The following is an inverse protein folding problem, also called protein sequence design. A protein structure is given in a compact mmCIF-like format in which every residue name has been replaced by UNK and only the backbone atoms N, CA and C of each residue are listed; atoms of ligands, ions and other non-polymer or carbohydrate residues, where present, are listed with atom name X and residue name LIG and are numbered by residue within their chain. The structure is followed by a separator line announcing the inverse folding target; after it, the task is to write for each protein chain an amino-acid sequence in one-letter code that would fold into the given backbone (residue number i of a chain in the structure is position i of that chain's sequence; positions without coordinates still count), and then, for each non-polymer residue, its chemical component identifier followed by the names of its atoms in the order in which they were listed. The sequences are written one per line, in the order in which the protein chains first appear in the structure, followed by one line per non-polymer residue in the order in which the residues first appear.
data_IF_170577763604
#
_entry.id   IF_170577763604
#
_cell.length_a   1.000
_cell.length_b   1.000
_cell.length_c   1.000
_cell.angle_alpha   90.00
_cell.angle_beta   90.00
_cell.angle_gamma   90.00
#
_symmetry.space_group_name_H-M   'P 1'
#
loop_
_entity.id
_entity.type
_entity.pdbx_description
1 polymer ?
#
# COMPACT_ATOMS: atom_id res chain seq x y z
N UNK A 1 -9.37 -4.78 11.28
CA UNK A 1 -7.85 -5.29 10.87
C UNK A 1 -7.24 -3.55 11.19
N UNK A 2 -7.40 -2.00 10.88
CA UNK A 2 -6.97 -1.01 11.17
C UNK A 2 -6.25 -0.87 12.55
N UNK A 3 -7.13 -1.51 13.88
CA UNK A 3 -7.29 -1.08 14.90
C UNK A 3 -5.49 -2.38 15.13
N UNK A 4 -5.68 -3.24 15.09
CA UNK A 4 -4.20 -4.49 15.17
C UNK A 4 -3.19 -3.90 14.11
N UNK A 5 -3.23 -3.47 13.14
CA UNK A 5 -2.33 -3.17 11.89
C UNK A 5 -1.49 -1.57 12.92
N UNK A 6 -2.64 -0.72 13.11
CA UNK A 6 -2.33 0.32 14.38
C UNK A 6 -1.14 0.20 15.46
N UNK A 7 -1.61 -0.66 16.26
CA UNK A 7 -1.17 -1.45 17.37
C UNK A 7 0.56 -2.41 17.41
N UNK A 8 0.41 -2.78 16.12
CA UNK A 8 1.40 -3.75 15.88
C UNK A 8 2.24 -3.22 14.90
N UNK A 9 1.97 -1.59 14.86
CA UNK A 9 3.12 -1.46 13.48
C UNK A 9 3.14 -2.32 11.91
N UNK A 10 1.82 -2.37 11.53
CA UNK A 10 1.82 -3.05 10.56
C UNK A 10 1.96 -2.20 9.14
N UNK A 11 2.43 -2.56 7.86
CA UNK A 11 2.31 -1.81 6.57
C UNK A 11 0.71 -2.33 6.29
N UNK A 12 -0.10 -1.74 6.14
CA UNK A 12 -0.83 -1.89 4.94
C UNK A 12 -0.85 -1.22 3.61
N UNK A 13 -0.37 -1.62 2.65
CA UNK A 13 -0.27 -1.40 1.15
C UNK A 13 -1.65 -2.14 0.17
N UNK A 14 -1.89 -1.34 -0.90
CA UNK A 14 -2.54 -1.38 -2.19
C UNK A 14 -1.91 -1.10 -3.06
N UNK A 15 -1.72 -2.11 -4.12
CA UNK A 15 -1.08 -1.91 -5.79
C UNK A 15 -2.13 -0.43 -5.69
N UNK A 16 -1.32 0.73 -6.41
CA UNK A 16 -1.62 1.72 -7.09
C UNK A 16 -2.42 1.45 -8.15
N UNK A 17 -2.16 1.06 -9.24
CA UNK A 17 -2.99 0.95 -10.72
C UNK A 17 -3.86 0.13 -9.87
N UNK A 18 -4.01 -1.25 -9.20
CA UNK A 18 -4.55 -2.21 -9.40
C UNK A 18 -5.98 -1.51 -8.16
N UNK A 19 -5.72 -0.31 -7.45
CA UNK A 19 -7.05 0.25 -6.82
C UNK A 19 -7.62 1.23 -7.45
N UNK A 20 -6.69 1.87 -8.45
CA UNK A 20 -7.38 2.81 -9.16
C UNK A 20 -8.30 2.41 -10.47
N UNK A 21 -7.90 1.19 -10.86
CA UNK A 21 -8.60 0.28 -11.51
C UNK A 21 -10.66 -0.74 -11.07
N UNK A 22 -10.13 -0.94 -9.69
CA UNK A 22 -11.13 -1.10 -9.28
C UNK A 22 -12.03 0.34 -7.96
N UNK A 23 -11.34 1.51 -8.50
CA UNK A 23 -12.36 2.55 -8.28
C UNK A 23 -12.22 2.30 -6.33
N UNK A 24 -10.42 1.87 -5.82
CA UNK A 24 -10.15 2.07 -4.67
C UNK A 24 -8.99 2.82 -4.39
N UNK A 25 -9.10 3.82 -4.77
CA UNK A 25 -7.78 5.25 -5.42
C UNK A 25 -8.55 6.11 -5.87
N UNK A 26 -7.67 7.41 -5.33
CA UNK A 26 -7.46 8.68 -6.03
C UNK A 26 -6.34 8.86 -7.11
N UNK A 27 -6.16 9.09 -7.89
CA UNK A 27 -4.97 9.10 -9.01
C UNK A 27 -5.48 8.78 -10.54
N UNK A 28 -4.31 9.04 -11.18
CA UNK A 28 -4.60 8.15 -12.69
C UNK A 28 -3.40 6.78 -12.55
N UNK A 29 -3.71 6.26 -14.14
CA UNK A 29 -2.45 5.44 -14.51
C UNK A 29 -0.81 5.60 -14.39
N UNK A 30 -1.09 6.69 -15.03
CA UNK A 30 0.07 7.72 -15.29
C UNK A 30 1.24 8.10 -14.06
N UNK A 31 0.40 7.84 -12.79
CA UNK A 31 0.83 8.01 -11.54
C UNK A 31 1.28 6.63 -10.74
N UNK A 32 1.20 5.76 -11.29
CA UNK A 32 1.46 4.30 -10.83
C UNK A 32 3.37 4.04 -10.47
N UNK A 33 3.71 4.24 -9.17
CA UNK A 33 5.12 4.32 -8.78
C UNK A 33 5.62 5.90 -8.44
N UNK A 34 4.66 6.76 -8.51
CA UNK A 34 4.88 8.43 -8.11
C UNK A 34 4.62 8.61 -6.95
N UNK A 35 4.03 7.59 -5.54
CA UNK A 35 4.05 7.89 -4.60
C UNK A 35 2.46 9.09 -4.49
N UNK A 36 1.64 9.81 -5.46
CA UNK A 36 0.54 10.63 -5.44
C UNK A 36 -0.61 10.08 -5.57
N UNK A 37 -0.41 8.70 -5.97
CA UNK A 37 -1.91 8.21 -5.35
C UNK A 37 -1.98 7.33 -4.10
N UNK A 38 -3.79 8.13 -3.67
CA UNK A 38 -3.97 8.09 -2.40
C UNK A 38 -5.07 6.70 -2.63
N UNK A 39 -5.18 5.49 -1.76
CA UNK A 39 -6.20 5.40 -1.18
C UNK A 39 -7.31 6.03 -0.62
N UNK A 40 -8.87 5.56 -1.13
CA UNK A 40 -10.19 5.76 -1.04
C UNK A 40 -10.96 4.50 -0.43
N UNK A 41 -11.60 4.13 0.07
CA UNK A 41 -12.80 3.49 0.80
C UNK A 41 -12.18 2.06 1.46
N UNK A 42 -11.00 2.40 1.82
CA UNK A 42 -10.41 1.32 2.24
C UNK A 42 -10.28 1.47 4.09
N UNK A 43 -10.03 0.57 4.93
CA UNK A 43 -9.38 1.02 6.48
C UNK A 43 -9.00 1.60 6.44
N UNK A 44 -8.88 2.80 7.67
CA UNK A 44 -7.68 3.42 8.13
C UNK A 44 -6.44 2.62 8.02
N UNK A 45 -5.64 3.91 7.61
CA UNK A 45 -3.88 3.55 7.83
C UNK A 45 -3.69 2.83 6.53
N UNK A 46 -4.28 1.96 5.22
CA UNK A 46 -3.62 1.93 4.38
C UNK A 46 -3.25 2.69 2.93
N UNK A 47 -2.32 2.89 3.03
CA UNK A 47 -1.51 3.31 2.04
C UNK A 47 -1.50 2.59 0.28
N UNK A 48 -1.80 3.65 -0.62
CA UNK A 48 -1.49 2.97 -2.09
C UNK A 48 -0.15 3.30 -2.13
N UNK A 49 0.66 2.31 -3.13
CA UNK A 49 1.72 2.34 -2.93
C UNK A 49 1.90 1.06 -4.63
N UNK A 50 3.47 1.46 -4.94
CA UNK A 50 4.02 0.41 -6.35
C UNK A 50 5.21 -0.15 -5.49
N UNK A 51 5.83 -0.97 -5.87
CA UNK A 51 6.96 -1.58 -5.57
C UNK A 51 8.13 -0.33 -5.22
N UNK A 52 8.80 0.46 -6.09
CA UNK A 52 9.30 1.43 -5.46
C UNK A 52 8.92 1.80 -3.86
N UNK A 53 7.84 2.35 -3.58
CA UNK A 53 7.24 2.47 -1.85
C UNK A 53 7.25 1.47 -0.77
N UNK A 54 7.33 0.32 -1.51
CA UNK A 54 7.06 -0.96 -0.32
C UNK A 54 8.24 -1.09 0.11
N UNK A 55 9.57 -0.99 -1.23
CA UNK A 55 10.78 -1.69 -0.98
C UNK A 55 11.62 -0.19 0.23
N UNK A 56 11.09 1.30 -0.16
CA UNK A 56 11.52 1.93 0.47
C UNK A 56 10.58 2.04 2.20
N UNK A 57 9.68 1.27 2.40
CA UNK A 57 9.21 1.02 3.50
C UNK A 57 9.40 -0.12 4.13
N UNK A 58 9.85 -1.00 3.33
CA UNK A 58 10.80 -2.10 4.33
C UNK A 58 12.28 -2.33 4.68
N UNK A 59 12.98 -1.08 3.35
CA UNK A 59 14.51 -1.47 3.03
C UNK A 59 15.26 -1.61 4.31
N UNK A 60 14.82 -0.73 6.33
CA UNK A 60 15.45 -0.96 6.84
C UNK A 60 15.32 -2.43 7.84
N UNK A 61 14.29 -3.47 7.00
CA UNK A 61 13.73 -4.48 8.27
C UNK A 61 13.27 -5.36 6.58
N UNK A 62 13.93 -5.91 5.83
CA UNK A 62 12.96 -6.54 4.47
C UNK A 62 12.64 -7.66 5.35
N UNK A 63 12.16 -8.15 4.83
CA UNK A 63 10.69 -9.83 5.37
C UNK A 63 11.68 -10.89 5.00
N UNK A 64 12.10 -11.81 6.36
CA UNK A 64 12.21 -13.01 6.28
C UNK A 64 11.43 -13.95 5.02
N UNK A 65 10.57 -13.67 5.06
CA UNK A 65 9.43 -15.05 4.81
C UNK A 65 8.59 -13.88 3.82
N UNK A 66 8.05 -14.32 2.50
CA UNK A 66 6.59 -14.38 1.46
C UNK A 66 6.03 -15.15 1.77
N UNK A 67 4.73 -14.73 2.49
CA UNK A 67 3.53 -15.68 2.18
C UNK A 67 2.31 -15.33 1.23
N UNK A 68 2.01 -16.09 0.67
CA UNK A 68 1.40 -15.67 -0.97
C UNK A 68 -0.05 -16.69 -0.45
N UNK A 69 -1.30 -16.33 -0.56
CA UNK A 69 -2.39 -16.36 -0.05
C UNK A 69 -2.97 -16.71 -1.71
#
# INVERSE_FOLDING_TARGET
LAKIAKEKNMLLMVCDQCAVRRNLAKGTFEQCGSGEVTAKGLVDGVKAGCFPQLYTALGSNPPDQVITL
#
